data_IF_569083790306
#
_entry.id   IF_569083790306
#
_cell.length_a   1.000
_cell.length_b   1.000
_cell.length_c   1.000
_cell.angle_alpha   90.00
_cell.angle_beta   90.00
_cell.angle_gamma   90.00
#
_symmetry.space_group_name_H-M   'P 1'
#
loop_
_entity.id
_entity.type
_entity.pdbx_description
1 polymer ?
#
# COMPACT_ATOMS: atom_id res chain seq x y z
N UNK A 1 -26.99 1.84 -2.67
CA UNK A 1 -26.30 0.38 -2.83
C UNK A 1 -24.65 0.50 -2.57
N UNK A 2 -24.56 1.39 -2.42
CA UNK A 2 -23.07 1.53 -1.71
C UNK A 2 -22.33 0.64 -0.30
N UNK A 3 -23.86 0.16 0.33
CA UNK A 3 -23.80 -0.33 1.56
C UNK A 3 -23.64 -1.89 1.44
N UNK A 4 -23.73 -2.61 0.35
CA UNK A 4 -23.56 -3.97 0.43
C UNK A 4 -22.24 -4.28 -0.32
N UNK A 5 -21.66 -3.41 -1.11
CA UNK A 5 -20.06 -3.55 -1.89
C UNK A 5 -19.11 -3.29 -0.71
N UNK A 6 -19.30 -2.55 -0.16
CA UNK A 6 -18.12 -2.29 1.42
C UNK A 6 -17.91 -3.71 2.40
N UNK A 7 -19.30 -4.47 2.46
CA UNK A 7 -19.47 -4.88 3.79
C UNK A 7 -19.25 -6.68 3.00
N UNK A 8 -18.95 -6.60 1.52
CA UNK A 8 -18.38 -7.20 0.82
C UNK A 8 -16.56 -7.47 0.34
N UNK A 9 -16.23 -6.74 0.57
CA UNK A 9 -15.29 -6.21 0.62
C UNK A 9 -14.18 -6.58 2.52
N UNK A 10 -15.35 -6.04 3.27
CA UNK A 10 -14.47 -6.41 4.87
C UNK A 10 -14.89 -7.67 5.11
N UNK A 11 -15.67 -8.24 4.39
CA UNK A 11 -15.44 -9.91 4.63
C UNK A 11 -14.79 -10.61 3.73
N UNK A 12 -14.26 -10.07 2.67
CA UNK A 12 -13.16 -10.71 1.72
C UNK A 12 -11.97 -10.28 2.58
N UNK A 13 -11.53 -9.82 3.08
CA UNK A 13 -10.17 -8.80 4.54
C UNK A 13 -10.50 -10.17 5.42
N UNK A 14 -11.55 -10.40 5.84
CA UNK A 14 -11.23 -10.89 7.23
C UNK A 14 -11.21 -12.57 6.61
N UNK A 15 -11.53 -13.13 5.98
CA UNK A 15 -11.70 -14.28 5.27
C UNK A 15 -9.99 -14.31 4.97
N UNK A 16 -9.56 -13.48 4.27
CA UNK A 16 -7.97 -13.99 4.26
C UNK A 16 -7.31 -13.69 5.40
N UNK A 17 -7.54 -12.75 6.06
CA UNK A 17 -6.81 -12.94 7.46
C UNK A 17 -6.65 -13.99 8.14
N UNK A 18 -7.81 -14.68 8.48
CA UNK A 18 -8.22 -15.91 9.20
C UNK A 18 -7.55 -16.91 8.54
N UNK A 19 -7.62 -17.06 6.70
CA UNK A 19 -6.90 -18.32 6.50
C UNK A 19 -5.48 -18.33 6.41
N UNK A 20 -4.69 -16.86 5.96
CA UNK A 20 -3.24 -16.52 6.07
C UNK A 20 -3.13 -16.45 7.93
N UNK A 21 -3.46 -16.94 8.40
CA UNK A 21 -3.00 -17.07 9.61
C UNK A 21 -2.55 -18.68 10.16
N UNK A 22 -2.86 -19.76 9.42
CA UNK A 22 -3.00 -21.46 8.90
C UNK A 22 -1.71 -21.36 8.18
N UNK A 23 -1.11 -20.65 7.39
CA UNK A 23 -0.17 -20.73 6.26
C UNK A 23 0.87 -20.96 6.90
N UNK A 24 1.81 -22.11 6.68
CA UNK A 24 3.34 -21.98 6.98
C UNK A 24 4.39 -21.69 6.30
N UNK A 25 3.84 -21.82 5.03
CA UNK A 25 4.85 -21.08 3.78
C UNK A 25 4.84 -19.98 3.74
N UNK A 26 6.11 -19.81 3.45
CA UNK A 26 6.81 -18.41 3.59
C UNK A 26 6.33 -17.33 4.43
N UNK A 27 6.06 -17.58 5.70
CA UNK A 27 5.13 -17.36 7.22
C UNK A 27 5.36 -15.68 7.48
N UNK A 28 6.57 -15.31 7.51
CA UNK A 28 7.04 -14.33 7.85
C UNK A 28 6.45 -13.30 6.67
N UNK A 29 6.66 -13.62 5.86
CA UNK A 29 5.96 -12.72 4.15
C UNK A 29 3.84 -12.51 4.03
N UNK A 30 3.27 -13.76 4.67
CA UNK A 30 2.04 -13.91 4.68
C UNK A 30 1.68 -12.78 5.75
N UNK A 31 2.40 -12.84 7.21
CA UNK A 31 2.19 -12.12 7.85
C UNK A 31 2.82 -10.39 7.83
N UNK A 32 3.37 -9.83 7.31
CA UNK A 32 3.24 -8.70 6.73
C UNK A 32 2.32 -8.50 5.79
N UNK A 33 1.43 -9.27 4.82
CA UNK A 33 0.40 -9.55 3.84
C UNK A 33 -0.78 -8.75 4.65
N UNK A 34 -1.13 -9.79 5.96
CA UNK A 34 -2.39 -9.97 7.01
C UNK A 34 -2.10 -8.78 7.84
N UNK A 35 -1.06 -7.95 8.05
CA UNK A 35 -0.98 -6.82 9.16
C UNK A 35 -1.25 -5.91 8.26
N UNK A 36 -1.04 -5.91 7.24
CA UNK A 36 -1.53 -4.83 6.21
C UNK A 36 -2.72 -4.75 5.71
N UNK A 37 -3.69 -5.68 5.79
CA UNK A 37 -5.08 -5.85 5.18
C UNK A 37 -5.31 -5.29 7.25
N UNK A 38 -5.03 -5.82 8.46
CA UNK A 38 -5.23 -5.32 9.08
C UNK A 38 -5.51 -3.94 9.39
N UNK A 39 -4.74 -3.50 9.33
CA UNK A 39 -4.71 -1.77 9.40
C UNK A 39 -5.37 -1.63 8.31
N UNK A 40 -5.26 -1.57 7.26
CA UNK A 40 -7.00 -1.15 5.60
C UNK A 40 -7.91 -1.64 5.92
N UNK A 41 -8.38 -2.88 7.48
CA UNK A 41 -9.92 -2.91 7.65
C UNK A 41 -10.31 -2.00 8.77
N UNK A 42 -9.04 -1.88 9.81
CA UNK A 42 -9.79 -0.83 10.29
C UNK A 42 -9.81 0.36 9.97
N UNK A 43 -9.01 1.09 8.62
CA UNK A 43 -9.32 2.48 8.05
C UNK A 43 -10.60 2.40 7.78
N UNK A 44 -10.78 1.03 6.71
CA UNK A 44 -12.22 1.18 6.36
C UNK A 44 -13.47 1.44 7.01
N UNK A 45 -13.11 0.07 8.06
CA UNK A 45 -14.37 0.55 9.47
C UNK A 45 -14.60 1.81 9.94
N UNK A 46 -13.07 2.57 9.93
CA UNK A 46 -13.27 3.89 10.36
C UNK A 46 -14.15 4.99 9.64
N UNK A 47 -14.07 5.24 8.28
CA UNK A 47 -14.42 5.52 6.94
C UNK A 47 -15.49 5.21 6.46
N UNK A 48 -16.51 4.55 6.67
CA UNK A 48 -17.80 3.50 6.25
C UNK A 48 -18.30 4.48 6.57
N UNK A 49 -18.73 5.29 7.20
CA UNK A 49 -19.56 6.67 7.50
C UNK A 49 -19.23 7.70 6.37
N UNK A 50 -18.42 7.74 5.57
CA UNK A 50 -18.04 8.97 4.76
C UNK A 50 -17.54 8.73 3.14
N UNK A 51 -17.03 7.50 3.04
CA UNK A 51 -16.82 7.56 1.86
C UNK A 51 -17.71 6.78 0.26
N UNK A 52 -18.32 7.11 -0.57
CA UNK A 52 -19.38 6.06 -1.54
C UNK A 52 -18.58 5.83 -2.54
N UNK A 53 -17.47 5.62 -2.10
CA UNK A 53 -16.35 5.88 -3.33
C UNK A 53 -16.09 4.55 -4.09
N UNK A 54 -17.21 4.21 -4.96
CA UNK A 54 -16.61 3.18 -5.46
C UNK A 54 -15.57 2.70 -6.49
N UNK A 55 -14.84 3.48 -7.20
CA UNK A 55 -13.53 3.01 -7.85
C UNK A 55 -12.68 2.78 -6.82
N UNK A 56 -12.30 3.40 -5.43
CA UNK A 56 -11.52 2.69 -4.29
C UNK A 56 -11.88 1.76 -3.78
N UNK A 57 -13.07 0.65 -3.98
CA UNK A 57 -13.43 -0.52 -3.66
C UNK A 57 -12.89 -1.45 -5.01
N UNK A 58 -13.10 -1.11 -5.86
CA UNK A 58 -12.43 -1.96 -6.97
C UNK A 58 -10.71 -1.91 -7.18
N UNK A 59 -10.44 -1.18 -7.04
CA UNK A 59 -9.00 -1.28 -6.85
C UNK A 59 -8.41 -2.24 -5.79
N UNK A 60 -9.00 -2.47 -4.62
CA UNK A 60 -9.39 -2.93 -3.79
C UNK A 60 -9.21 -4.39 -4.00
N UNK A 61 -10.25 -5.01 -4.38
CA UNK A 61 -10.94 -5.83 -4.82
C UNK A 61 -10.00 -6.71 -5.69
N UNK A 62 -9.12 -6.01 -6.76
CA UNK A 62 -8.21 -6.64 -7.35
C UNK A 62 -6.88 -7.00 -6.91
N UNK A 63 -6.32 -6.13 -5.54
CA UNK A 63 -5.57 -6.69 -4.54
C UNK A 63 -5.67 -7.59 -3.60
N UNK A 64 -7.15 -8.09 -3.50
CA UNK A 64 -7.79 -8.70 -2.82
C UNK A 64 -7.55 -10.12 -3.15
N UNK A 65 -7.86 -10.01 -4.40
CA UNK A 65 -8.10 -11.66 -5.41
C UNK A 65 -7.00 -12.09 -5.15
N UNK A 66 -5.49 -11.97 -5.88
CA UNK A 66 -4.32 -12.57 -6.15
C UNK A 66 -3.88 -12.75 -4.29
N UNK A 67 -3.92 -12.10 -3.68
CA UNK A 67 -3.53 -12.57 -2.01
C UNK A 67 -4.36 -13.54 -1.72
N UNK A 68 -5.77 -13.53 -1.93
CA UNK A 68 -6.59 -15.00 -1.42
C UNK A 68 -6.11 -16.20 -2.27
N UNK A 69 -5.94 -15.86 -3.95
CA UNK A 69 -5.31 -17.09 -4.90
C UNK A 69 -3.83 -17.87 -4.20
N UNK A 70 -3.07 -16.81 -3.30
CA UNK A 70 -1.88 -17.39 -3.46
C UNK A 70 -2.03 -18.16 -1.89
N UNK A 71 -2.95 -17.53 -0.60
CA UNK A 71 -3.02 -18.29 0.19
C UNK A 71 -3.93 -19.51 0.08
N UNK A 72 -4.83 -19.69 -0.41
CA UNK A 72 -5.33 -20.79 -0.85
C UNK A 72 -4.27 -22.11 -1.68
N UNK A 73 -3.08 -21.41 -2.61
CA UNK A 73 -2.42 -22.34 -2.90
C UNK A 73 -1.02 -22.36 -1.70
N UNK A 74 -1.08 -21.85 -1.34
CA UNK A 74 -0.13 -22.12 0.00
C UNK A 74 -1.12 -22.94 1.17
N UNK A 75 -2.33 -23.26 1.37
CA UNK A 75 -2.78 -24.30 1.93
C UNK A 75 -3.35 -25.31 1.48
N UNK A 76 -3.41 -25.60 0.24
CA UNK A 76 -3.39 -26.88 -0.47
C UNK A 76 -2.35 -27.97 -0.87
N UNK A 77 -1.97 -27.96 -0.31
CA UNK A 77 -0.70 -28.62 -0.50
C UNK A 77 1.19 -27.97 -0.69
N UNK A 78 1.78 -28.37 -0.61
CA UNK A 78 2.86 -28.02 -0.68
C UNK A 78 3.80 -28.41 -1.82
N UNK A 79 3.24 -29.59 -2.44
CA UNK A 79 3.57 -30.34 -3.62
C UNK A 79 2.82 -29.47 -5.29
N UNK A 80 2.47 -28.78 -4.71
CA UNK A 80 1.34 -28.21 -6.22
C UNK A 80 1.77 -26.58 -6.06
N UNK A 81 2.58 -26.14 -5.66
CA UNK A 81 2.76 -24.35 -6.29
C UNK A 81 2.53 -24.41 -7.58
N UNK A 82 2.59 -25.06 -8.07
CA UNK A 82 2.32 -25.30 -9.99
C UNK A 82 3.16 -24.99 -10.65
N UNK A 83 4.71 -25.55 -10.18
CA UNK A 83 6.10 -25.24 -10.49
C UNK A 83 6.15 -23.48 -10.39
N UNK A 84 5.70 -22.99 -9.32
CA UNK A 84 6.11 -22.05 -8.94
C UNK A 84 7.37 -22.48 -7.67
N UNK A 85 8.00 -21.71 -7.33
CA UNK A 85 9.39 -21.52 -6.44
C UNK A 85 9.20 -20.56 -5.26
N UNK A 86 9.74 -21.45 -4.31
CA UNK A 86 9.52 -20.46 -2.80
C UNK A 86 9.42 -18.75 -3.21
N UNK A 87 11.01 -18.86 -3.64
CA UNK A 87 11.54 -18.06 -4.01
C UNK A 87 10.73 -16.70 -5.47
N UNK A 88 9.86 -17.00 -5.97
CA UNK A 88 8.70 -16.54 -7.02
C UNK A 88 7.57 -16.19 -5.51
N UNK A 89 7.36 -17.50 -4.77
CA UNK A 89 5.78 -17.05 -4.08
C UNK A 89 6.85 -15.76 -2.69
N UNK A 90 7.82 -15.68 -2.23
CA UNK A 90 8.29 -14.45 -1.39
C UNK A 90 8.17 -13.12 -2.30
N UNK A 91 9.24 -13.51 -3.63
CA UNK A 91 8.90 -12.07 -4.28
C UNK A 91 7.22 -11.49 -4.67
N UNK A 92 6.20 -12.33 -4.64
CA UNK A 92 4.89 -11.91 -5.08
C UNK A 92 4.45 -12.08 -4.01
N UNK A 93 4.39 -11.91 -2.83
CA UNK A 93 4.12 -11.73 -1.68
C UNK A 93 4.29 -10.15 -0.91
N UNK A 94 5.73 -9.93 -1.05
CA UNK A 94 6.30 -8.61 -0.94
C UNK A 94 6.14 -7.78 -2.12
N UNK A 95 5.58 -7.83 -3.27
CA UNK A 95 4.81 -6.81 -3.98
C UNK A 95 3.35 -6.85 -3.99
N UNK A 96 2.66 -7.89 -3.11
CA UNK A 96 1.33 -7.37 -2.76
C UNK A 96 1.26 -6.49 -1.58
N UNK A 97 2.33 -6.59 -1.07
CA UNK A 97 2.76 -6.29 0.82
C UNK A 97 2.74 -4.73 0.25
N UNK A 98 3.48 -4.68 -0.71
CA UNK A 98 3.76 -3.05 -1.40
C UNK A 98 2.37 -2.45 -1.71
N UNK A 99 1.65 -3.16 -2.88
CA UNK A 99 0.61 -2.68 -3.34
C UNK A 99 -0.38 -2.11 -2.18
N UNK A 100 -0.68 -2.97 -1.33
CA UNK A 100 -1.26 -2.62 -0.16
C UNK A 100 -0.78 -1.05 0.42
N UNK A 101 0.47 -1.45 0.72
CA UNK A 101 0.77 0.06 1.61
C UNK A 101 0.66 1.14 0.55
N UNK A 102 0.85 1.05 -0.62
CA UNK A 102 0.26 2.03 -1.78
C UNK A 102 -0.79 2.64 -1.98
N UNK A 103 -1.57 1.36 -1.59
CA UNK A 103 -3.26 2.08 -1.56
C UNK A 103 -3.43 2.60 -0.42
N UNK A 104 -3.11 1.50 0.89
CA UNK A 104 -3.02 2.63 2.31
C UNK A 104 -2.67 4.26 1.87
N UNK A 105 -1.36 4.60 1.22
CA UNK A 105 -0.93 6.08 1.34
C UNK A 105 -1.98 6.59 0.61
N UNK A 106 -2.45 5.87 -0.75
CA UNK A 106 -3.31 7.19 -1.16
C UNK A 106 -4.84 7.38 -0.27
N UNK A 107 -5.13 6.47 -0.16
CA UNK A 107 -6.24 6.65 1.45
C UNK A 107 -5.82 7.83 2.35
N UNK A 108 -4.65 8.13 2.36
CA UNK A 108 -4.20 9.16 3.47
C UNK A 108 -4.06 10.29 2.98
N UNK A 109 -4.91 11.93 3.61
CA UNK A 109 -4.89 13.24 3.13
C UNK A 109 -3.69 13.77 3.42
N UNK A 110 -2.96 13.33 4.61
CA UNK A 110 -1.45 14.35 4.62
C UNK A 110 -0.51 13.39 3.90
N UNK A 111 0.56 13.90 3.35
CA UNK A 111 1.62 13.86 2.78
C UNK A 111 2.79 12.99 3.75
N UNK A 112 2.61 13.90 5.37
CA UNK A 112 3.53 13.07 6.65
C UNK A 112 2.94 11.74 6.67
N UNK A 113 1.41 11.48 6.93
CA UNK A 113 1.33 9.76 6.85
C UNK A 113 1.52 8.96 5.86
N UNK A 114 1.38 9.83 4.36
CA UNK A 114 2.10 8.84 3.36
C UNK A 114 3.14 8.69 3.26
N UNK A 115 4.42 9.23 3.56
CA UNK A 115 6.00 9.06 4.14
C UNK A 115 5.92 7.76 5.00
N UNK A 116 5.24 7.86 6.09
CA UNK A 116 5.37 7.00 7.00
C UNK A 116 4.50 5.90 6.86
N UNK A 117 3.85 5.30 6.22
CA UNK A 117 2.85 4.13 5.73
C UNK A 117 4.32 3.43 5.06
N UNK A 118 4.59 4.25 3.74
CA UNK A 118 5.66 3.77 2.55
C UNK A 118 7.06 3.27 3.22
N UNK A 119 7.70 4.03 4.53
CA UNK A 119 8.60 4.30 4.96
C UNK A 119 8.62 2.82 5.94
N UNK A 120 7.41 2.76 6.64
CA UNK A 120 7.25 1.49 7.55
C UNK A 120 7.21 0.22 6.69
N UNK A 121 6.29 0.27 5.59
CA UNK A 121 6.40 -0.89 4.44
C UNK A 121 7.68 -1.25 3.86
N UNK A 122 8.51 -0.31 3.56
CA UNK A 122 9.98 -0.66 2.96
C UNK A 122 10.76 -1.09 4.42
N UNK A 123 10.55 -0.55 5.81
CA UNK A 123 11.42 -1.52 6.76
C UNK A 123 11.12 -2.68 6.95
N UNK A 124 9.77 -3.14 7.04
CA UNK A 124 9.27 -4.42 7.19
C UNK A 124 10.00 -5.33 6.43
N UNK A 125 9.44 -5.15 4.84
CA UNK A 125 10.11 -5.78 3.67
C UNK A 125 11.60 -5.72 4.13
N UNK A 126 12.58 -5.08 4.70
CA UNK A 126 14.07 -5.31 4.45
C UNK A 126 14.16 -6.14 6.03
N UNK A 127 13.50 -6.01 6.91
CA UNK A 127 13.60 -6.66 7.95
C UNK A 127 13.35 -8.46 7.52
N UNK A 128 12.12 -8.22 6.77
CA UNK A 128 11.85 -9.89 6.12
C UNK A 128 13.24 -10.48 5.30
N UNK A 129 13.20 -9.44 4.04
CA UNK A 129 14.60 -10.19 3.27
C UNK A 129 16.19 -10.18 3.98
N UNK A 130 16.44 -9.28 5.41
CA UNK A 130 17.65 -9.46 6.32
C UNK A 130 17.89 -10.69 6.90
N UNK A 131 15.96 -12.19 6.65
CA UNK A 131 16.36 -12.79 7.43
C UNK A 131 16.26 -14.23 5.91
N UNK A 132 16.24 -13.95 4.52
CA UNK A 132 16.56 -14.45 4.02
C UNK A 132 17.80 -13.97 2.91
N UNK A 133 18.44 -14.43 2.23
CA UNK A 133 19.79 -14.17 1.65
C UNK A 133 19.74 -13.89 -0.02
N UNK A 134 18.27 -13.15 -0.09
CA UNK A 134 18.46 -12.48 -1.66
C UNK A 134 18.86 -11.04 -2.12
N UNK A 135 20.10 -11.27 -2.33
CA UNK A 135 20.34 -9.63 -3.16
C UNK A 135 20.00 -8.93 -3.83
N UNK A 136 19.36 -10.08 -5.03
CA UNK A 136 18.46 -9.34 -6.17
C UNK A 136 17.25 -8.51 -5.85
N UNK A 137 16.39 -8.92 -4.66
CA UNK A 137 15.58 -8.75 -4.05
C UNK A 137 15.52 -7.10 -3.04
N UNK A 138 17.07 -7.21 -2.39
CA UNK A 138 17.47 -6.38 -1.94
C UNK A 138 17.55 -4.82 -2.79
N UNK A 139 18.49 -5.04 -4.37
CA UNK A 139 18.63 -4.16 -5.00
C UNK A 139 17.55 -3.60 -5.41
N UNK A 140 15.89 -4.35 -6.12
CA UNK A 140 14.82 -3.46 -6.31
C UNK A 140 14.32 -2.70 -5.15
N UNK A 141 14.47 -3.43 -3.94
CA UNK A 141 13.81 -2.53 -3.31
C UNK A 141 14.54 -1.11 -2.61
N UNK A 142 15.51 -0.93 -3.25
CA UNK A 142 16.80 0.36 -3.07
C UNK A 142 16.46 1.04 -4.34
N UNK A 143 15.67 0.56 -5.28
CA UNK A 143 15.54 1.14 -6.31
C UNK A 143 13.86 1.96 -6.04
N UNK A 144 12.88 1.06 -5.67
CA UNK A 144 12.18 1.84 -5.00
C UNK A 144 11.77 2.88 -4.19
N UNK A 145 13.17 2.65 -3.29
CA UNK A 145 13.17 4.35 -2.20
C UNK A 145 13.67 5.21 -2.83
N UNK A 146 14.46 4.81 -3.59
CA UNK A 146 15.25 5.64 -4.78
C UNK A 146 13.86 6.83 -5.63
N UNK A 147 13.48 5.87 -5.94
CA UNK A 147 12.19 6.64 -6.75
C UNK A 147 10.91 7.19 -5.87
N UNK A 148 11.26 6.45 -4.78
CA UNK A 148 9.56 6.98 -3.66
C UNK A 148 10.16 8.10 -3.05
N UNK A 149 11.74 8.44 -2.61
CA UNK A 149 12.34 9.50 -2.25
C UNK A 149 12.15 10.41 -3.33
N UNK A 150 12.67 10.56 -4.65
CA UNK A 150 12.67 11.60 -5.93
C UNK A 150 11.03 11.99 -6.08
N UNK A 151 9.88 11.02 -5.88
CA UNK A 151 8.91 11.16 -6.82
C UNK A 151 8.44 12.09 -5.39
N UNK A 152 8.83 12.05 -4.52
CA UNK A 152 8.47 12.97 -2.96
C UNK A 152 8.87 14.25 -3.06
N UNK A 153 9.63 14.48 -3.67
CA UNK A 153 11.19 15.95 -2.87
C UNK A 153 10.55 16.30 -4.46
N UNK A 154 10.39 16.12 -5.85
CA UNK A 154 9.36 16.34 -6.79
C UNK A 154 8.15 17.14 -6.67
N UNK A 155 7.24 16.26 -6.11
CA UNK A 155 6.29 16.71 -5.63
C UNK A 155 5.99 18.00 -4.94
N UNK A 156 7.23 17.62 -3.92
CA UNK A 156 7.84 18.86 -2.78
C UNK A 156 7.95 20.18 -3.54
N UNK A 157 8.60 19.94 -4.62
CA UNK A 157 8.83 21.23 -5.18
C UNK A 157 7.82 21.58 -6.38
N UNK A 158 6.94 20.80 -6.52
CA UNK A 158 5.97 21.30 -7.74
C UNK A 158 5.21 22.33 -6.42
N UNK A 159 4.84 21.36 -5.84
CA UNK A 159 3.68 22.32 -3.95
C UNK A 159 4.28 24.03 -4.07
N UNK A 160 5.83 23.74 -3.57
CA UNK A 160 6.03 24.55 -3.32
C UNK A 160 6.15 25.64 -4.18
N UNK A 161 6.14 25.55 -5.68
CA UNK A 161 6.33 26.54 -6.66
C UNK A 161 5.05 27.27 -7.37
N UNK A 162 4.15 26.33 -6.70
CA UNK A 162 2.94 26.58 -6.51
C UNK A 162 2.23 27.37 -6.41
N UNK A 163 2.57 27.40 -4.55
CA UNK A 163 2.05 27.60 -3.67
C UNK A 163 2.61 29.53 -3.29
N UNK A 164 3.84 29.11 -3.89
CA UNK A 164 5.35 30.79 -4.23
C UNK A 164 4.46 31.85 -5.20
N UNK A 165 4.07 30.97 -6.56
CA UNK A 165 3.26 31.79 -7.42
C UNK A 165 2.04 32.37 -7.14
N UNK A 166 1.12 31.72 -6.13
CA UNK A 166 -0.13 31.89 -5.29
C UNK A 166 0.08 33.40 -4.79
N UNK A 167 1.10 33.41 -3.48
CA UNK A 167 1.28 34.13 -2.37
C UNK A 167 2.39 35.64 -3.58
N UNK A 168 2.89 35.26 -4.69
CA UNK A 168 3.67 36.10 -5.46
C UNK A 168 2.37 37.23 -5.74
N UNK A 169 1.24 36.28 -6.45
CA UNK A 169 0.46 36.98 -7.13
C UNK A 169 -0.98 37.80 -6.28
N UNK A 170 -0.69 37.38 -5.24
CA UNK A 170 -1.18 37.83 -4.36
C UNK A 170 -0.74 39.15 -3.85
N UNK A 171 -0.02 38.93 -3.40
CA UNK A 171 0.92 40.29 -3.04
C UNK A 171 0.91 41.02 -4.09
N UNK A 172 1.11 40.98 -5.08
CA UNK A 172 1.44 41.80 -6.30
C UNK A 172 -0.45 42.48 -6.71
N UNK A 173 -1.08 41.94 -6.50
CA UNK A 173 -2.75 42.45 -6.72
C UNK A 173 -3.01 43.51 -5.38
N UNK A 174 -2.42 43.16 -4.23
CA UNK A 174 -1.97 44.01 -2.95
C UNK A 174 -1.56 45.10 -3.25
N UNK A 175 -0.17 45.33 -3.98
CA UNK A 175 0.76 46.43 -4.12
C UNK A 175 -0.63 47.20 -4.98
N UNK A 176 -1.29 46.30 -6.05
CA UNK A 176 -1.66 47.32 -7.01
C UNK A 176 -2.51 48.13 -6.96
N UNK A 177 -3.80 47.45 -5.53
CA UNK A 177 -4.50 47.81 -5.15
C UNK A 177 -4.43 49.19 -4.28
N UNK A 178 -3.19 49.30 -3.71
CA UNK A 178 -2.85 50.26 -3.08
C UNK A 178 -1.88 51.07 -3.55
N UNK A 179 -2.08 51.55 -4.90
CA UNK A 179 -0.70 52.12 -5.21
C UNK A 179 -2.10 53.64 -6.09
N UNK A 180 -3.34 53.78 -5.43
CA UNK A 180 -4.03 54.97 -5.48
C UNK A 180 -4.07 56.00 -4.57
#
# INVERSE_FOLDING_TARGET
MASVATTSILTAIDRIIERAGEVKVCQDHTKLVTTSLIRLRSQFNDRLTVLDETHSQEDLAEILKPIDEIITCCMENEHLLNGMTYQDLESVLLRLHYRLAQYESNLADNCEIRVQILSNALQDQRLCLAKSSDETLRQTLDVIEQQTKKNMIEKHRYLREKYTKTVESYLRACIELYQW
#
